data_IF_568240717831
#
_entry.id   IF_568240717831
#
_cell.length_a   1.000
_cell.length_b   1.000
_cell.length_c   1.000
_cell.angle_alpha   90.00
_cell.angle_beta   90.00
_cell.angle_gamma   90.00
#
_symmetry.space_group_name_H-M   'P 1'
#
loop_
_entity.id
_entity.type
_entity.pdbx_description
1 polymer ?
#
# COMPACT_ATOMS: atom_id res chain seq x y z
N UNK A 1 1.32 2.88 19.44
CA UNK A 1 0.60 3.07 18.44
C UNK A 1 -0.56 2.78 17.71
N UNK A 2 -1.63 3.45 17.61
CA UNK A 2 -2.65 2.51 17.04
C UNK A 2 -2.69 2.47 15.53
N UNK A 3 -3.34 1.17 15.25
CA UNK A 3 -4.07 0.58 13.93
C UNK A 3 -5.20 -0.12 13.69
N UNK A 4 -5.16 0.09 12.95
CA UNK A 4 -6.85 -0.34 12.05
C UNK A 4 -6.95 -2.03 12.18
N UNK A 5 -7.74 -2.40 12.69
CA UNK A 5 -7.97 -4.04 13.10
C UNK A 5 -7.84 -4.50 11.01
N UNK A 6 -7.43 -5.90 11.63
CA UNK A 6 -7.91 -6.64 10.63
C UNK A 6 -8.90 -7.48 10.94
N UNK A 7 -9.87 -8.17 9.75
CA UNK A 7 -10.55 -9.09 10.21
C UNK A 7 -10.07 -10.40 11.03
N UNK A 8 -11.06 -11.68 11.01
CA UNK A 8 -10.51 -12.50 11.65
C UNK A 8 -9.90 -14.05 10.24
N UNK A 9 -10.45 -13.39 8.77
CA UNK A 9 -10.01 -13.33 7.62
C UNK A 9 -8.49 -12.99 7.51
N UNK A 10 -8.04 -12.16 7.62
CA UNK A 10 -6.72 -11.18 7.50
C UNK A 10 -7.52 -10.20 6.83
N UNK A 11 -8.14 -9.75 6.45
CA UNK A 11 -8.97 -8.85 5.28
C UNK A 11 -8.80 -7.44 6.40
N UNK A 12 -8.20 -6.43 5.16
CA UNK A 12 -8.29 -5.08 6.13
C UNK A 12 -10.03 -4.42 5.82
N UNK A 13 -10.42 -5.00 4.73
CA UNK A 13 -11.83 -4.32 4.27
C UNK A 13 -12.95 -5.66 3.55
N UNK A 14 -13.93 -5.47 4.03
CA UNK A 14 -15.01 -6.14 2.93
C UNK A 14 -15.42 -5.66 1.90
N UNK A 15 -15.60 -6.01 0.68
CA UNK A 15 -16.42 -5.19 -0.36
C UNK A 15 -18.03 -4.91 -0.14
N UNK A 16 -18.21 -3.84 -0.45
CA UNK A 16 -18.11 -2.83 -1.11
C UNK A 16 -16.71 -1.96 -0.16
N UNK A 17 -16.23 -1.83 -0.74
CA UNK A 17 -15.27 0.16 -0.05
C UNK A 17 -15.26 0.77 -1.34
N UNK A 18 -14.82 2.22 -0.72
CA UNK A 18 -14.96 3.79 -1.61
C UNK A 18 -13.80 4.60 -1.06
N UNK A 19 -12.94 4.73 -1.82
CA UNK A 19 -11.42 5.56 -1.78
C UNK A 19 -12.17 6.80 -2.22
N UNK A 20 -11.93 8.21 -2.13
CA UNK A 20 -12.01 9.19 -2.84
C UNK A 20 -11.24 10.39 -2.37
N UNK A 21 -10.44 10.57 -3.21
CA UNK A 21 -9.02 11.32 -2.95
C UNK A 21 -9.76 13.01 -3.37
N UNK A 22 -9.57 13.92 -2.19
CA UNK A 22 -10.24 15.32 -2.86
C UNK A 22 -9.00 16.25 -2.60
N UNK A 23 -8.55 17.32 -3.77
CA UNK A 23 -7.65 18.53 -3.63
C UNK A 23 -8.63 19.19 -3.36
N UNK A 24 -8.18 20.66 -2.48
CA UNK A 24 -9.08 21.83 -2.53
C UNK A 24 -8.66 22.86 -3.95
N UNK A 25 -9.43 23.46 -4.53
CA UNK A 25 -8.95 24.35 -5.83
C UNK A 25 -10.06 25.77 -5.22
N UNK A 26 -9.06 26.78 -5.38
CA UNK A 26 -9.71 27.63 -5.62
C UNK A 26 -9.83 28.65 -7.25
N UNK A 27 -11.14 29.09 -7.01
CA UNK A 27 -11.74 29.60 -8.21
C UNK A 27 -12.43 31.13 -7.87
N UNK A 28 -11.37 31.70 -9.01
CA UNK A 28 -12.16 33.24 -9.12
C UNK A 28 -12.70 33.51 -10.09
N UNK A 29 -13.67 34.19 -10.21
CA UNK A 29 -14.78 35.14 -11.44
C UNK A 29 -14.25 35.86 -11.27
N UNK A 30 -14.12 37.05 -12.93
CA UNK A 30 -13.66 37.82 -13.05
C UNK A 30 -15.44 38.82 -13.09
N UNK A 31 -15.13 40.00 -13.28
CA UNK A 31 -16.62 40.77 -12.97
C UNK A 31 -16.98 40.71 -14.78
N UNK A 32 -15.62 40.48 -15.68
CA UNK A 32 -16.42 40.12 -17.15
C UNK A 32 -16.70 38.54 -16.85
N UNK A 33 -16.75 37.68 -16.17
CA UNK A 33 -17.43 36.55 -15.97
C UNK A 33 -15.74 35.71 -16.19
N UNK A 34 -14.87 36.01 -16.71
CA UNK A 34 -13.55 35.11 -16.86
C UNK A 34 -13.78 34.04 -15.09
N UNK A 35 -13.29 33.03 -15.63
CA UNK A 35 -12.82 32.09 -14.70
C UNK A 35 -11.59 31.41 -14.14
N UNK A 36 -10.67 32.06 -13.53
CA UNK A 36 -9.23 31.41 -13.11
C UNK A 36 -9.18 30.46 -11.81
N UNK A 37 -8.98 29.08 -12.52
CA UNK A 37 -9.20 28.04 -11.54
C UNK A 37 -7.36 27.60 -11.08
N UNK A 38 -7.16 27.78 -9.77
CA UNK A 38 -5.92 27.11 -9.14
C UNK A 38 -6.10 26.44 -8.31
N UNK A 39 -5.00 25.50 -8.18
CA UNK A 39 -5.04 24.44 -6.83
C UNK A 39 -4.94 25.04 -5.65
N UNK A 40 -5.94 24.88 -4.63
CA UNK A 40 -5.50 25.85 -3.33
C UNK A 40 -4.14 24.88 -2.64
N UNK A 41 -3.48 25.54 -2.10
CA UNK A 41 -2.55 25.16 -1.48
C UNK A 41 -2.59 24.21 -0.27
N UNK A 42 -2.40 22.82 0.25
CA UNK A 42 -2.26 22.17 0.90
C UNK A 42 -2.53 20.72 0.71
N UNK A 43 -2.63 19.62 1.54
CA UNK A 43 -2.62 18.55 1.32
C UNK A 43 -3.63 17.81 0.76
N UNK A 44 -3.47 16.82 -0.40
CA UNK A 44 -4.68 16.00 -0.80
C UNK A 44 -5.35 15.30 0.70
N UNK A 45 -6.54 15.77 0.24
CA UNK A 45 -7.57 14.54 1.32
C UNK A 45 -7.73 13.16 0.83
N UNK A 46 -7.56 11.87 1.66
CA UNK A 46 -8.00 10.56 1.06
C UNK A 46 -9.26 10.03 1.99
N UNK A 47 -10.18 9.90 1.89
CA UNK A 47 -11.43 9.39 2.44
C UNK A 47 -11.98 8.08 1.84
N UNK A 48 -11.91 7.05 3.18
CA UNK A 48 -12.58 5.82 2.74
C UNK A 48 -13.45 5.38 3.56
N UNK A 49 -14.79 4.68 2.46
CA UNK A 49 -15.85 4.15 3.32
C UNK A 49 -16.15 2.71 3.27
N UNK A 50 -15.95 2.18 4.51
CA UNK A 50 -15.61 0.63 4.91
C UNK A 50 -17.01 0.26 5.07
N UNK A 51 -17.54 -0.68 4.43
CA UNK A 51 -18.53 -1.11 4.73
C UNK A 51 -18.53 -2.49 5.00
N UNK A 52 -19.05 -3.12 6.59
CA UNK A 52 -18.61 -4.64 6.52
C UNK A 52 -20.40 -5.08 7.22
N UNK A 53 -20.62 -6.10 7.00
CA UNK A 53 -21.46 -7.62 6.94
C UNK A 53 -21.20 -8.32 7.50
N UNK A 54 -21.74 -9.06 8.46
CA UNK A 54 -22.04 -10.79 9.21
C UNK A 54 -20.51 -10.55 9.99
N UNK A 55 -20.01 -9.33 10.53
CA UNK A 55 -18.96 -9.34 11.66
C UNK A 55 -19.75 -10.02 13.00
N UNK A 56 -18.67 -10.79 13.22
CA UNK A 56 -18.39 -11.35 14.71
C UNK A 56 -18.66 -10.25 15.46
N UNK A 57 -19.02 -10.58 17.03
CA UNK A 57 -19.28 -9.88 18.15
C UNK A 57 -17.69 -8.90 18.58
N UNK A 58 -16.64 -10.42 18.07
CA UNK A 58 -15.27 -9.62 18.36
C UNK A 58 -14.53 -8.81 17.46
N UNK A 59 -15.36 -9.18 16.17
CA UNK A 59 -14.38 -8.04 15.00
C UNK A 59 -15.21 -6.89 15.64
N UNK A 60 -16.49 -6.61 15.54
CA UNK A 60 -17.33 -5.64 15.83
C UNK A 60 -16.40 -4.48 16.75
N UNK A 61 -16.49 -5.56 17.96
CA UNK A 61 -15.66 -4.95 19.20
C UNK A 61 -14.33 -4.64 19.08
N UNK A 62 -13.25 -5.03 18.17
CA UNK A 62 -12.14 -4.64 17.87
C UNK A 62 -12.49 -3.26 17.11
N UNK A 63 -12.90 -2.91 16.05
CA UNK A 63 -13.34 -1.45 15.46
C UNK A 63 -14.17 -0.50 16.64
N UNK A 64 -15.07 -0.95 17.37
CA UNK A 64 -15.37 0.00 18.58
C UNK A 64 -14.56 0.51 19.27
N UNK A 65 -13.22 -0.68 19.68
CA UNK A 65 -12.30 -0.28 20.88
C UNK A 65 -11.23 0.54 19.67
N UNK A 66 -11.04 0.06 19.09
CA UNK A 66 -10.22 1.53 18.15
C UNK A 66 -10.81 2.88 18.69
N UNK A 67 -12.40 3.03 17.64
CA UNK A 67 -12.83 4.06 18.09
C UNK A 67 -12.28 5.01 19.44
N UNK A 68 -12.92 4.29 20.05
CA UNK A 68 -12.94 4.41 21.94
C UNK A 68 -11.36 5.09 21.70
N UNK A 69 -10.74 4.45 21.62
CA UNK A 69 -8.98 4.40 21.81
C UNK A 69 -8.72 5.65 20.72
N UNK A 70 -9.31 5.97 19.84
CA UNK A 70 -9.03 6.92 19.03
C UNK A 70 -9.72 8.21 19.44
N UNK A 71 -10.65 8.03 20.19
CA UNK A 71 -10.70 9.16 21.00
C UNK A 71 -12.52 9.83 19.85
N UNK A 72 -12.99 9.45 18.97
CA UNK A 72 -13.85 9.49 17.93
C UNK A 72 -13.27 10.20 16.53
N UNK A 73 -12.16 9.92 16.32
CA UNK A 73 -11.23 10.84 15.44
C UNK A 73 -10.34 11.37 16.15
N UNK A 74 -10.11 12.28 17.07
CA UNK A 74 -9.36 13.02 17.98
C UNK A 74 -7.72 12.79 17.91
N UNK A 75 -7.75 11.13 17.95
CA UNK A 75 -6.14 10.94 17.81
C UNK A 75 -6.33 9.55 16.56
N UNK A 76 -4.79 9.66 15.64
CA UNK A 76 -4.48 9.41 15.02
C UNK A 76 -4.10 7.85 15.05
N UNK A 77 -4.51 6.88 13.86
CA UNK A 77 -3.70 5.68 13.61
C UNK A 77 -3.35 5.39 12.48
N UNK A 78 -2.77 3.95 12.04
CA UNK A 78 -2.49 3.66 11.13
C UNK A 78 -3.10 2.94 10.21
N UNK A 79 -3.60 3.20 9.17
CA UNK A 79 -4.54 2.57 8.10
C UNK A 79 -3.54 1.79 6.58
N UNK A 80 -3.85 0.96 6.32
CA UNK A 80 -3.28 0.01 5.11
C UNK A 80 -4.40 0.27 4.11
N UNK A 81 -4.21 0.61 3.01
CA UNK A 81 -5.30 0.59 1.82
C UNK A 81 -4.91 0.13 1.35
N UNK A 82 -6.58 -1.42 1.29
CA UNK A 82 -6.03 -2.73 0.45
C UNK A 82 -6.15 -2.43 -1.07
N UNK A 83 -6.62 -1.21 -1.53
CA UNK A 83 -6.51 -0.65 -2.63
C UNK A 83 -5.57 -0.58 -3.55
N UNK A 84 -4.93 -0.18 -2.35
CA UNK A 84 -3.38 0.56 -3.09
C UNK A 84 -1.97 -0.18 -3.05
N UNK A 85 -1.21 0.04 -3.70
CA UNK A 85 0.28 -0.46 -3.56
C UNK A 85 0.90 0.29 -2.47
N UNK A 86 1.34 -0.41 -1.45
CA UNK A 86 1.72 -0.04 -0.41
C UNK A 86 3.45 0.52 -0.74
N UNK A 87 4.21 0.14 -1.69
CA UNK A 87 5.05 0.83 -2.08
C UNK A 87 4.88 2.38 -2.47
N UNK A 88 6.00 3.08 -2.44
CA UNK A 88 6.16 4.45 -2.36
C UNK A 88 7.42 4.62 -3.68
N UNK A 89 6.50 5.56 -4.69
CA UNK A 89 7.97 5.86 -6.08
C UNK A 89 7.79 4.31 -6.70
N UNK A 90 7.37 3.13 -7.11
CA UNK A 90 7.07 2.05 -7.65
C UNK A 90 7.46 2.51 -9.06
N UNK A 91 7.10 3.11 -9.83
CA UNK A 91 7.18 4.22 -11.09
C UNK A 91 8.65 4.44 -11.28
N UNK A 92 9.67 4.51 -10.59
CA UNK A 92 10.97 5.19 -10.59
C UNK A 92 11.75 4.78 -8.93
N UNK A 93 12.20 2.99 -9.63
CA UNK A 93 12.92 2.94 -8.49
C UNK A 93 14.70 3.51 -8.08
N UNK A 94 14.71 4.56 -8.91
CA UNK A 94 16.40 5.36 -9.05
C UNK A 94 15.66 6.04 -7.64
N UNK A 95 14.98 6.74 -6.90
CA UNK A 95 14.25 7.62 -6.62
C UNK A 95 15.25 7.12 -4.89
N UNK A 96 15.14 8.01 -3.93
CA UNK A 96 15.53 7.82 -2.79
C UNK A 96 14.76 6.86 -1.84
N UNK A 97 13.13 6.90 -2.27
CA UNK A 97 12.44 5.77 -1.73
C UNK A 97 13.18 4.32 -1.58
N UNK A 98 13.67 3.95 -2.44
CA UNK A 98 14.42 2.86 -2.60
C UNK A 98 15.91 2.80 -2.35
N UNK A 99 15.98 1.77 -1.32
CA UNK A 99 17.72 1.09 -0.98
C UNK A 99 17.87 0.47 -1.92
N UNK A 100 19.34 0.31 -2.69
CA UNK A 100 19.81 -0.24 -3.74
C UNK A 100 21.09 -0.54 -3.19
N UNK A 101 21.30 -1.87 -3.59
CA UNK A 101 22.73 -2.49 -3.11
C UNK A 101 23.75 -1.75 -4.29
N UNK A 102 24.70 -1.92 -3.52
CA UNK A 102 26.16 -1.07 -4.03
C UNK A 102 26.38 -1.53 -5.26
N UNK A 103 26.31 -3.13 -5.47
CA UNK A 103 26.32 -3.11 -7.05
C UNK A 103 25.76 -3.50 -7.60
N UNK A 104 24.34 -2.85 -7.05
CA UNK A 104 23.40 -2.99 -8.16
C UNK A 104 22.66 -2.07 -8.92
N UNK A 105 22.86 -1.64 -10.60
CA UNK A 105 22.65 -1.11 -11.83
C UNK A 105 21.43 -1.37 -11.92
N UNK A 106 21.06 0.49 -11.80
CA UNK A 106 18.88 0.44 -12.37
C UNK A 106 19.25 1.60 -13.29
N UNK A 107 18.65 0.99 -14.28
CA UNK A 107 18.50 1.97 -15.43
C UNK A 107 17.03 1.74 -16.01
N UNK A 108 16.27 2.92 -16.14
CA UNK A 108 14.61 2.55 -16.49
C UNK A 108 14.88 2.64 -18.23
N UNK A 109 14.36 1.55 -18.61
CA UNK A 109 14.00 1.53 -20.10
C UNK A 109 12.66 1.81 -20.93
N UNK A 110 11.69 1.77 -20.21
CA UNK A 110 10.61 2.40 -20.19
C UNK A 110 9.57 3.26 -19.14
N UNK A 111 8.81 3.78 -19.14
CA UNK A 111 7.99 4.29 -18.14
C UNK A 111 7.77 2.83 -17.00
N UNK A 112 7.99 2.71 -15.72
CA UNK A 112 7.73 2.19 -15.29
C UNK A 112 8.62 0.08 -15.23
N UNK A 113 9.52 0.82 -16.20
CA UNK A 113 10.38 -0.61 -16.54
C UNK A 113 11.96 -0.38 -16.31
N UNK A 114 12.48 -0.90 -15.80
CA UNK A 114 13.71 -1.16 -15.29
C UNK A 114 14.38 -2.32 -15.37
N UNK A 115 15.47 -2.01 -16.29
CA UNK A 115 16.72 -3.07 -16.38
C UNK A 115 17.68 -2.92 -14.81
N UNK A 116 17.70 -4.09 -14.36
CA UNK A 116 18.71 -4.84 -13.23
C UNK A 116 19.62 -4.91 -13.84
N UNK A 117 20.71 -4.39 -13.43
CA UNK A 117 22.42 -5.32 -13.73
C UNK A 117 23.11 -5.73 -12.11
N UNK A 118 23.21 -6.92 -12.01
CA UNK A 118 24.29 -7.21 -10.63
C UNK A 118 25.60 -7.38 -11.03
N UNK A 119 26.35 -6.55 -11.09
CA UNK A 119 27.84 -6.42 -10.90
C UNK A 119 28.33 -7.45 -9.99
N UNK A 120 28.06 -8.21 -8.82
CA UNK A 120 28.50 -8.91 -8.30
C UNK A 120 28.24 -10.37 -8.22
N UNK A 121 29.43 -11.53 -7.60
CA UNK A 121 28.76 -12.39 -7.94
C UNK A 121 27.72 -13.17 -6.57
N UNK A 122 27.52 -12.29 -5.81
CA UNK A 122 26.85 -12.72 -4.55
C UNK A 122 25.00 -11.64 -5.21
N UNK A 123 24.02 -12.44 -4.68
CA UNK A 123 22.84 -11.50 -4.95
C UNK A 123 22.68 -10.18 -4.58
N UNK A 124 22.30 -9.18 -5.60
CA UNK A 124 21.94 -7.88 -5.78
C UNK A 124 20.72 -7.31 -5.62
N UNK A 125 20.43 -6.38 -5.08
CA UNK A 125 18.72 -6.13 -5.07
C UNK A 125 18.32 -4.58 -4.59
N UNK A 126 17.25 -4.34 -4.92
CA UNK A 126 16.62 -3.03 -4.43
C UNK A 126 15.47 -3.77 -3.12
N UNK A 127 15.48 -2.70 -2.23
CA UNK A 127 14.22 -2.95 -0.96
C UNK A 127 13.65 -1.35 -0.39
N UNK A 128 12.60 -1.71 -0.39
CA UNK A 128 11.50 -0.47 0.13
C UNK A 128 11.36 -0.73 1.71
N UNK A 129 11.63 -0.39 2.77
CA UNK A 129 11.09 -0.63 4.45
C UNK A 129 9.49 0.15 4.18
N UNK A 130 8.37 -0.67 4.67
CA UNK A 130 7.20 -0.33 4.88
C UNK A 130 6.76 -0.39 6.23
N UNK A 131 5.90 0.39 6.69
CA UNK A 131 5.33 0.68 8.41
C UNK A 131 3.69 -0.34 8.00
N UNK A 132 4.20 -1.71 7.57
CA UNK A 132 2.90 -2.21 7.44
C UNK A 132 2.49 -2.79 8.91
N UNK A 133 1.73 -2.82 9.67
CA UNK A 133 1.47 -4.01 10.87
C UNK A 133 1.89 -5.00 10.93
N UNK A 134 2.20 -5.39 12.00
CA UNK A 134 1.97 -6.92 12.67
C UNK A 134 1.20 -7.79 12.05
N UNK A 135 1.91 -9.35 11.27
CA UNK A 135 0.71 -9.94 10.90
C UNK A 135 -0.47 -9.82 9.97
N UNK A 136 -0.44 -8.34 9.30
CA UNK A 136 -1.23 -8.17 7.92
C UNK A 136 -1.05 -9.15 7.55
N UNK A 137 -1.29 -10.01 6.27
CA UNK A 137 -1.41 -10.74 5.42
C UNK A 137 -1.13 -9.63 3.93
N UNK A 138 0.01 -10.17 3.37
CA UNK A 138 0.44 -9.26 2.07
C UNK A 138 1.19 -10.08 1.20
N UNK A 139 1.49 -9.53 0.19
CA UNK A 139 1.75 -9.92 -1.04
C UNK A 139 2.45 -8.95 -2.01
N UNK A 140 3.97 -9.57 -2.16
CA UNK A 140 4.93 -8.72 -2.64
C UNK A 140 4.62 -9.56 -4.74
N UNK A 141 4.56 -8.81 -5.17
CA UNK A 141 4.48 -8.97 -7.21
C UNK A 141 5.61 -8.48 -7.54
N UNK A 142 5.94 -9.04 -9.00
CA UNK A 142 6.56 -7.90 -10.13
C UNK A 142 6.35 -8.82 -11.30
N UNK A 143 6.53 -8.25 -12.38
CA UNK A 143 6.63 -8.93 -13.60
C UNK A 143 8.57 -8.74 -14.24
N UNK A 144 8.89 -10.04 -14.69
CA UNK A 144 10.12 -10.26 -14.49
C UNK A 144 10.59 -11.02 -16.00
N UNK A 145 11.86 -10.38 -16.47
CA UNK A 145 12.49 -11.22 -17.66
C UNK A 145 13.93 -11.32 -17.24
N UNK A 146 14.28 -11.93 -18.18
CA UNK A 146 15.97 -12.10 -18.07
C UNK A 146 16.35 -13.44 -17.10
N UNK A 147 17.25 -12.69 -16.06
CA UNK A 147 18.20 -13.93 -15.04
C UNK A 147 17.35 -14.14 -13.81
N UNK A 148 17.61 -15.10 -12.80
CA UNK A 148 16.84 -15.64 -11.79
C UNK A 148 16.63 -14.53 -11.07
N UNK A 149 16.01 -14.53 -10.35
CA UNK A 149 15.31 -13.49 -9.18
C UNK A 149 14.78 -13.85 -7.99
N UNK A 150 14.86 -13.48 -7.00
CA UNK A 150 14.29 -13.71 -5.68
C UNK A 150 13.45 -12.41 -4.74
N UNK A 151 12.43 -12.79 -4.77
CA UNK A 151 11.27 -12.19 -4.11
C UNK A 151 11.39 -12.01 -2.47
N UNK A 152 11.30 -11.15 -1.28
CA UNK A 152 11.55 -11.45 -0.31
C UNK A 152 10.49 -10.22 0.39
N UNK A 153 9.78 -10.99 1.33
CA UNK A 153 8.51 -10.06 1.73
C UNK A 153 8.71 -10.81 3.55
N UNK A 154 8.77 -9.77 4.58
CA UNK A 154 8.59 -10.32 5.78
C UNK A 154 9.11 -11.73 6.48
N UNK A 155 10.26 -11.89 6.20
CA UNK A 155 10.85 -13.30 6.69
C UNK A 155 10.45 -14.67 5.71
N UNK A 156 9.75 -14.56 4.70
CA UNK A 156 9.61 -15.56 3.76
C UNK A 156 9.97 -14.64 2.08
N UNK A 157 11.20 -16.25 1.57
CA UNK A 157 11.52 -15.39 0.28
C UNK A 157 11.41 -16.60 -0.73
N UNK A 158 11.19 -16.32 -1.78
CA UNK A 158 11.14 -17.35 -2.93
C UNK A 158 12.14 -16.74 -4.10
N UNK A 159 12.66 -17.73 -4.93
CA UNK A 159 13.19 -17.73 -5.92
C UNK A 159 12.77 -17.88 -6.81
N UNK A 160 12.91 -17.54 -8.04
CA UNK A 160 12.21 -17.68 -9.74
C UNK A 160 13.43 -17.47 -10.41
N UNK A 161 13.36 -18.93 -11.14
CA UNK A 161 14.63 -19.52 -12.14
C UNK A 161 14.18 -18.52 -13.46
N UNK A 162 15.77 -17.93 -14.21
CA UNK A 162 15.52 -17.15 -15.41
C UNK A 162 14.19 -17.58 -16.55
N UNK A 163 13.75 -16.44 -17.02
CA UNK A 163 12.96 -16.59 -17.98
C UNK A 163 13.47 -15.29 -19.47
N UNK A 164 12.85 -15.86 -20.21
CA UNK A 164 13.00 -15.00 -21.65
C UNK A 164 11.50 -14.30 -21.85
N UNK A 165 10.93 -14.49 -21.59
CA UNK A 165 9.32 -13.50 -21.53
C UNK A 165 9.08 -13.17 -20.37
N UNK A 166 8.52 -11.80 -20.62
CA UNK A 166 8.05 -11.60 -19.26
C UNK A 166 7.19 -12.55 -18.32
N UNK A 167 6.91 -12.39 -17.34
CA UNK A 167 6.04 -13.24 -16.17
C UNK A 167 5.88 -12.94 -15.07
N UNK A 168 4.81 -12.58 -14.38
CA UNK A 168 4.62 -12.60 -13.20
C UNK A 168 4.79 -13.17 -12.14
N UNK A 169 5.59 -12.78 -11.19
CA UNK A 169 5.60 -13.60 -10.35
C UNK A 169 5.12 -12.97 -8.58
N UNK A 170 5.42 -13.79 -7.43
CA UNK A 170 5.20 -13.39 -6.31
C UNK A 170 5.38 -14.07 -4.91
N UNK A 171 5.72 -13.39 -4.33
CA UNK A 171 5.65 -14.19 -2.53
C UNK A 171 4.58 -13.57 -1.55
N UNK A 172 3.94 -14.61 -0.70
CA UNK A 172 3.05 -13.80 0.21
C UNK A 172 3.56 -14.36 1.33
N UNK A 173 3.17 -13.20 2.75
CA UNK A 173 3.48 -13.53 3.86
C UNK A 173 2.78 -12.87 4.62
N UNK A 174 3.45 -12.62 5.65
CA UNK A 174 2.80 -11.31 7.21
C UNK A 174 3.97 -10.36 7.32
N UNK A 175 3.32 -9.24 7.60
CA UNK A 175 3.81 -7.97 7.93
C UNK A 175 4.46 -8.03 9.49
N UNK A 176 5.43 -7.71 9.78
CA UNK A 176 6.19 -7.64 10.75
C UNK A 176 6.28 -6.18 11.95
N UNK A 177 5.63 -5.41 11.35
CA UNK A 177 5.45 -4.08 11.60
C UNK A 177 6.54 -3.11 11.17
N UNK A 178 6.28 -2.24 11.73
CA UNK A 178 7.84 -0.83 11.11
C UNK A 178 9.26 -1.52 10.71
N UNK A 179 9.28 -1.41 9.91
CA UNK A 179 10.46 -2.22 8.92
C UNK A 179 10.38 -3.70 7.95
N UNK A 180 9.24 -3.99 7.79
CA UNK A 180 7.99 -4.57 6.58
C UNK A 180 9.15 -4.25 5.54
N UNK A 181 10.18 -5.29 4.95
CA UNK A 181 11.01 -5.19 3.80
C UNK A 181 10.49 -5.88 2.93
N UNK A 182 10.28 -4.90 1.54
CA UNK A 182 10.30 -5.63 0.01
C UNK A 182 11.00 -5.41 -0.69
N UNK A 183 11.42 -6.53 -0.87
CA UNK A 183 12.66 -7.05 -1.37
C UNK A 183 12.67 -7.73 -2.99
N UNK A 184 13.41 -6.99 -3.59
CA UNK A 184 13.63 -8.26 -5.25
C UNK A 184 15.43 -8.13 -5.12
N UNK A 185 15.48 -9.10 -5.52
CA UNK A 185 17.28 -9.46 -5.62
C UNK A 185 16.80 -10.09 -6.92
N UNK A 186 18.04 -9.63 -8.09
CA UNK A 186 18.92 -10.39 -8.96
C UNK A 186 19.70 -11.43 -8.81
N UNK A 187 19.98 -12.36 -9.28
CA UNK A 187 21.07 -13.27 -9.16
C UNK A 187 22.43 -12.88 -9.66
N UNK A 188 23.67 -13.64 -8.96
CA UNK A 188 24.89 -12.99 -9.11
C UNK A 188 24.87 -12.94 -10.44
N UNK A 189 25.82 -11.38 -11.19
CA UNK A 189 26.12 -11.70 -12.54
C UNK A 189 25.06 -11.18 -13.53
N UNK A 190 23.74 -11.18 -13.01
CA UNK A 190 22.42 -11.71 -13.97
C UNK A 190 22.40 -10.38 -14.08
N UNK A 191 21.21 -10.16 -15.01
CA UNK A 191 20.50 -9.25 -15.70
C UNK A 191 19.04 -9.21 -15.80
N UNK A 192 18.37 -8.37 -14.88
CA UNK A 192 16.81 -8.81 -15.46
C UNK A 192 15.84 -7.76 -15.50
N UNK A 193 14.92 -7.68 -16.30
CA UNK A 193 14.01 -6.51 -16.19
C UNK A 193 13.28 -6.53 -15.47
N UNK A 194 12.40 -5.45 -15.01
CA UNK A 194 11.60 -5.85 -13.92
C UNK A 194 10.66 -4.56 -14.04
N UNK A 195 9.56 -4.89 -14.02
CA UNK A 195 8.48 -3.67 -14.14
C UNK A 195 7.09 -4.06 -13.16
N UNK A 196 6.19 -3.22 -12.50
CA UNK A 196 4.65 -3.74 -11.77
C UNK A 196 5.08 -3.92 -10.38
N UNK A 197 6.14 -3.55 -9.68
CA UNK A 197 6.94 -3.67 -8.76
C UNK A 197 5.62 -3.32 -7.45
N UNK A 198 5.09 -4.20 -6.84
CA UNK A 198 4.17 -4.25 -6.04
C UNK A 198 3.85 -5.04 -5.17
N UNK A 199 3.65 -3.77 -3.57
CA UNK A 199 2.89 -4.75 -1.82
C UNK A 199 1.91 -4.63 -1.56
N UNK A 200 1.71 -5.47 -1.52
CA UNK A 200 -0.35 -5.16 -1.12
C UNK A 200 -0.42 -6.13 0.04
N UNK A 201 -1.83 -5.57 0.62
CA UNK A 201 -2.18 -5.67 1.87
C UNK A 201 -3.52 -6.68 2.18
N UNK A 202 -3.19 -8.51 1.07
CA UNK A 202 -4.27 -9.44 0.91
C UNK A 202 -2.69 -10.70 0.45
N UNK A 203 -3.31 -10.98 0.26
CA UNK A 203 -2.82 -13.20 0.37
C UNK A 203 -2.19 -13.15 -1.18
N UNK A 204 -3.19 -12.06 -2.49
CA UNK A 204 -2.42 -12.98 -3.46
C UNK A 204 -2.36 -11.75 -4.23
N UNK A 205 -1.67 -11.12 -5.44
CA UNK A 205 -1.59 -9.90 -6.37
C UNK A 205 -2.97 -9.58 -6.60
N UNK A 206 -3.21 -8.76 -7.19
CA UNK A 206 -4.10 -7.65 -8.01
C UNK A 206 -3.52 -6.96 -9.20
N UNK A 207 -4.32 -6.44 -10.29
CA UNK A 207 -3.75 -5.66 -11.18
C UNK A 207 -2.70 -4.97 -10.93
N UNK A 208 -2.07 -4.33 -11.29
CA UNK A 208 -0.53 -3.37 -10.84
C UNK A 208 -1.22 -2.34 -10.89
N UNK A 209 -0.62 -1.59 -9.99
CA UNK A 209 -1.31 0.19 -9.50
C UNK A 209 -0.18 0.51 -9.04
N UNK A 210 0.25 1.73 -10.40
CA UNK A 210 1.16 2.40 -10.10
C UNK A 210 1.35 3.27 -8.94
N UNK A 211 2.62 3.71 -8.29
CA UNK A 211 3.03 4.89 -7.47
C UNK A 211 4.25 5.53 -7.65
N UNK A 212 3.87 7.27 -7.70
CA UNK A 212 4.64 7.86 -7.89
C UNK A 212 4.89 9.10 -6.91
N UNK A 213 4.23 8.20 -5.85
CA UNK A 213 4.52 9.38 -4.54
C UNK A 213 4.43 8.64 -3.28
N UNK A 214 3.94 9.24 -2.20
CA UNK A 214 3.58 8.28 -0.75
C UNK A 214 3.07 7.05 -1.66
N UNK A 215 3.21 5.63 -0.63
CA UNK A 215 2.66 4.44 -0.67
C UNK A 215 0.93 4.47 0.06
N UNK A 216 0.55 3.35 0.05
CA UNK A 216 -0.57 3.01 0.15
C UNK A 216 -1.08 2.92 2.25
N UNK A 217 0.04 3.69 2.54
CA UNK A 217 0.34 3.15 4.48
C UNK A 217 -0.11 4.79 4.87
N UNK A 218 -0.85 4.80 5.66
CA UNK A 218 -1.76 6.05 5.84
C UNK A 218 -1.50 6.17 7.38
N UNK A 219 -0.37 6.56 8.10
CA UNK A 219 0.18 6.57 9.58
C UNK A 219 -0.89 8.08 10.06
N UNK A 220 -1.62 8.66 9.68
CA UNK A 220 -1.91 9.80 9.95
C UNK A 220 -3.87 9.73 10.07
N UNK A 221 -4.14 8.73 9.66
CA UNK A 221 -5.58 8.30 9.66
C UNK A 221 -6.55 8.43 10.59
N UNK A 222 -7.79 9.03 11.00
CA UNK A 222 -8.26 9.39 11.77
C UNK A 222 -10.22 8.77 11.42
N UNK A 223 -10.95 8.80 12.33
CA UNK A 223 -12.03 8.39 11.25
C UNK A 223 -12.76 9.83 11.72
N UNK A 224 -13.81 9.65 10.74
CA UNK A 224 -14.30 11.66 10.12
C UNK A 224 -15.33 11.15 11.37
N UNK A 225 -15.85 12.58 11.52
CA UNK A 225 -17.03 13.17 12.21
C UNK A 225 -18.19 12.02 12.11
N UNK A 226 -18.65 11.36 13.42
CA UNK A 226 -19.48 10.59 13.16
C UNK A 226 -19.16 8.96 12.02
N UNK A 227 -17.66 9.06 11.71
CA UNK A 227 -17.39 8.39 11.38
C UNK A 227 -17.41 6.35 11.43
N UNK A 228 -18.26 6.27 12.48
CA UNK A 228 -18.25 5.01 13.00
C UNK A 228 -20.28 5.26 13.28
N UNK A 229 -21.09 3.71 12.24
CA UNK A 229 -21.87 3.79 12.54
C UNK A 229 -21.82 1.97 12.83
N UNK A 230 -22.58 0.87 14.30
CA UNK A 230 -22.33 -0.26 14.20
C UNK A 230 -24.02 -0.69 14.82
N UNK A 231 -24.36 -1.76 13.92
CA UNK A 231 -25.83 -2.06 14.27
C UNK A 231 -25.83 -4.10 14.27
N UNK A 232 -26.24 -4.40 15.64
CA UNK A 232 -26.09 -5.72 15.79
C UNK A 232 -27.61 -6.11 14.72
N UNK A 233 -27.15 -7.28 13.85
CA UNK A 233 -28.45 -7.80 12.93
C UNK A 233 -28.53 -9.00 13.19
N UNK A 234 -27.86 -9.76 14.40
CA UNK A 234 -28.29 -10.80 15.25
C UNK A 234 -27.16 -11.28 16.17
N UNK A 235 -27.75 -12.61 17.03
CA UNK A 235 -26.63 -12.98 17.79
C UNK A 235 -25.32 -13.47 16.90
N UNK A 236 -24.10 -12.25 17.53
CA UNK A 236 -22.99 -12.75 16.97
C UNK A 236 -22.33 -12.14 15.39
N UNK A 237 -23.38 -11.51 15.34
CA UNK A 237 -23.80 -10.72 13.89
C UNK A 237 -24.36 -9.29 13.75
N UNK A 238 -23.35 -8.73 12.95
CA UNK A 238 -23.40 -6.79 12.92
C UNK A 238 -22.76 -6.20 11.35
N UNK A 239 -23.52 -5.74 11.33
CA UNK A 239 -23.40 -4.71 10.29
C UNK A 239 -22.49 -3.51 10.77
N UNK A 240 -21.51 -3.23 10.31
CA UNK A 240 -20.14 -1.52 10.46
C UNK A 240 -20.36 -0.65 9.41
N UNK A 241 -20.47 0.03 9.62
CA UNK A 241 -20.13 1.42 8.26
C UNK A 241 -19.03 2.16 9.30
N UNK A 242 -17.62 2.15 8.67
CA UNK A 242 -16.58 2.90 9.35
C UNK A 242 -16.30 3.60 7.86
N UNK A 243 -15.83 5.43 8.18
CA UNK A 243 -15.73 6.34 7.31
C UNK A 243 -14.70 6.79 8.16
N UNK A 244 -13.41 6.82 7.53
CA UNK A 244 -12.09 6.87 7.47
C UNK A 244 -11.34 8.59 6.72
N UNK A 245 -10.93 9.22 7.16
CA UNK A 245 -9.80 10.20 6.64
C UNK A 245 -8.41 10.55 6.76
N UNK A 246 -7.90 10.76 6.05
CA UNK A 246 -6.59 10.80 5.59
C UNK A 246 -5.55 11.90 5.18
N UNK A 247 -4.73 12.60 5.20
CA UNK A 247 -4.04 13.86 4.88
C UNK A 247 -3.13 12.98 4.36
N UNK A 248 -2.96 13.58 3.01
CA UNK A 248 -1.87 12.79 1.98
C UNK A 248 -0.86 14.00 2.09
N UNK A 249 0.44 13.56 2.89
CA UNK A 249 1.55 14.42 2.64
C UNK A 249 1.96 15.00 1.33
N UNK A 250 2.67 15.88 0.43
CA UNK A 250 3.00 16.09 -0.80
C UNK A 250 4.41 15.40 -0.60
#
# INVERSE_FOLDING_TARGET
MLVYPFLTTGAVAQYPMVRTARRKRVETVSPGGHVSRMLAGGPAEVTWRLEYAELSDSEAGAIEALYAAARGGLMAFTFVDPLANLLAASEDLTTGGWNRDALLNVSVTAPGEFALSNGSLAAQGVQQGVAMPAGAPCCLSAEVKGAGVTLSLGGVSRHFAAASGWRRIWVSGFGIGEGTAARLDVDGGGQAMVRGLQLEAQAAPSPYKPTYGPGGVYPQTRFATDGLEVSATGPNRNAVIVILKSKVAE
#
